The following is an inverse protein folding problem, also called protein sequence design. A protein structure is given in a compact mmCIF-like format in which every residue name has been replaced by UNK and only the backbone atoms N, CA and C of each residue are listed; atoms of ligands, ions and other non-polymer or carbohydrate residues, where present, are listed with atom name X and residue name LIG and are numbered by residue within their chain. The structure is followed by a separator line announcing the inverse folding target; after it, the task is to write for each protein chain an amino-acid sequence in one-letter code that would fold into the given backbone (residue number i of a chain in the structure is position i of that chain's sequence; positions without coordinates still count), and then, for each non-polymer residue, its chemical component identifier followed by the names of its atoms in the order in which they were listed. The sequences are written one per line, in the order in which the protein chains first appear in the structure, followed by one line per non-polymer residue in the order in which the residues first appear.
data_IF_269703140288
#
_entry.id   IF_269703140288
#
_cell.length_a   1.000
_cell.length_b   1.000
_cell.length_c   1.000
_cell.angle_alpha   90.00
_cell.angle_beta   90.00
_cell.angle_gamma   90.00
#
_symmetry.space_group_name_H-M   'P 1'
#
loop_
_entity.id
_entity.type
_entity.pdbx_description
1 polymer ?
#
# COMPACT_ATOMS: atom_id res chain seq x y z
N UNK A 1 16.69 -10.97 -20.36
CA UNK A 1 17.35 -10.05 -19.10
C UNK A 1 16.39 -9.82 -18.62
N UNK A 2 16.44 -10.16 -17.06
CA UNK A 2 15.40 -10.07 -15.71
C UNK A 2 15.93 -8.68 -15.73
N UNK A 3 14.51 -7.68 -15.06
CA UNK A 3 15.50 -6.22 -14.70
C UNK A 3 14.70 -6.64 -13.28
N UNK A 4 16.09 -5.89 -12.45
CA UNK A 4 15.78 -6.18 -11.20
C UNK A 4 15.03 -4.89 -10.04
N UNK A 5 15.35 -4.76 -8.89
CA UNK A 5 14.91 -3.54 -8.32
C UNK A 5 15.45 -3.54 -7.11
N UNK A 6 16.62 -2.57 -6.51
CA UNK A 6 17.12 -2.74 -4.88
C UNK A 6 16.15 -2.22 -4.03
N UNK A 7 16.17 -2.74 -2.97
CA UNK A 7 15.23 -1.91 -1.79
C UNK A 7 15.93 -0.57 -1.41
N UNK A 8 14.76 -0.52 -0.57
CA UNK A 8 15.25 0.97 -0.14
C UNK A 8 16.08 1.10 1.20
N UNK A 9 17.04 2.02 1.88
CA UNK A 9 17.66 1.87 2.78
C UNK A 9 17.03 2.62 3.56
N UNK A 10 15.67 3.32 3.29
CA UNK A 10 15.25 4.33 4.34
C UNK A 10 13.56 4.07 3.46
N UNK A 11 12.79 4.94 4.23
CA UNK A 11 11.20 4.59 3.84
C UNK A 11 10.82 5.65 2.73
N UNK A 12 10.48 5.22 1.28
CA UNK A 12 10.48 5.82 0.37
C UNK A 12 9.40 7.05 0.11
N UNK A 13 9.08 7.45 1.58
CA UNK A 13 7.52 8.05 1.56
C UNK A 13 7.82 9.11 0.51
N UNK A 14 8.40 10.22 1.04
CA UNK A 14 8.76 11.07 -0.34
C UNK A 14 8.52 10.94 -1.24
N UNK A 15 9.30 10.15 -1.59
CA UNK A 15 9.68 9.45 -3.70
C UNK A 15 8.55 9.28 -3.67
N UNK A 16 7.51 8.30 -3.19
CA UNK A 16 6.17 7.71 -3.81
C UNK A 16 5.17 8.83 -3.57
N UNK A 17 5.10 9.88 -2.50
CA UNK A 17 4.47 10.60 -1.89
C UNK A 17 4.18 11.54 -3.88
N UNK A 18 5.40 11.65 -4.01
CA UNK A 18 6.05 12.73 -5.19
C UNK A 18 5.09 11.93 -6.74
N UNK A 19 5.56 10.73 -6.50
CA UNK A 19 4.99 10.24 -8.03
C UNK A 19 2.99 9.94 -8.03
N UNK A 20 2.82 9.63 -6.88
CA UNK A 20 1.40 9.49 -6.81
C UNK A 20 0.77 11.05 -7.03
N UNK A 21 1.31 12.27 -6.79
CA UNK A 21 0.84 13.59 -7.18
C UNK A 21 1.06 13.94 -8.67
N UNK A 22 2.41 13.41 -9.04
CA UNK A 22 2.29 13.71 -10.41
C UNK A 22 1.52 12.71 -10.97
N UNK A 23 0.89 11.71 -10.65
CA UNK A 23 -0.04 10.60 -11.87
C UNK A 23 -1.37 11.42 -11.83
N UNK A 24 -1.86 12.45 -10.50
CA UNK A 24 -2.74 12.69 -9.75
C UNK A 24 -2.81 14.09 -10.60
N UNK A 25 -1.96 14.70 -11.19
CA UNK A 25 -1.40 16.07 -11.55
C UNK A 25 -2.25 15.99 -13.19
N UNK A 26 -1.04 14.68 -13.73
CA UNK A 26 -1.23 14.48 -14.94
C UNK A 26 -2.40 13.64 -15.97
N UNK A 27 -2.70 12.48 -15.19
CA UNK A 27 -3.41 11.95 -15.87
C UNK A 27 -5.03 11.28 -15.40
N UNK A 28 -5.09 12.38 -14.19
CA UNK A 28 -6.43 11.51 -13.62
C UNK A 28 -7.39 12.98 -13.15
N UNK A 29 -7.07 13.74 -13.50
CA UNK A 29 -7.96 15.75 -13.18
C UNK A 29 -8.78 15.34 -14.06
N UNK A 30 -9.76 14.76 -14.71
CA UNK A 30 -11.13 14.95 -15.49
C UNK A 30 -11.65 13.86 -15.36
N UNK A 31 -11.67 12.79 -14.47
CA UNK A 31 -12.72 12.02 -14.14
C UNK A 31 -13.76 12.00 -13.09
N UNK A 32 -14.92 11.48 -14.00
CA UNK A 32 -16.54 11.80 -12.96
C UNK A 32 -16.01 11.14 -11.56
N UNK A 33 -15.40 10.16 -11.78
CA UNK A 33 -15.31 9.16 -10.08
C UNK A 33 -14.16 9.94 -8.72
N UNK A 34 -13.44 10.66 -9.61
CA UNK A 34 -12.23 11.28 -9.07
C UNK A 34 -13.31 11.80 -7.19
N UNK A 35 -12.62 12.18 -6.12
CA UNK A 35 -12.91 12.78 -5.39
C UNK A 35 -12.50 14.13 -5.63
N UNK A 36 -13.43 14.96 -5.15
CA UNK A 36 -13.15 16.28 -5.88
C UNK A 36 -12.38 17.38 -4.58
N UNK A 37 -12.03 16.56 -3.41
CA UNK A 37 -11.00 17.61 -2.75
C UNK A 37 -9.60 16.57 -2.05
N UNK A 38 -9.87 15.10 -1.98
CA UNK A 38 -9.37 14.35 -1.72
C UNK A 38 -7.51 14.69 -2.19
N UNK A 39 -6.64 14.90 -1.34
CA UNK A 39 -5.09 15.17 -1.44
C UNK A 39 -4.81 13.86 -1.59
N UNK A 40 -3.08 13.38 -2.16
CA UNK A 40 -2.70 12.23 -2.51
C UNK A 40 -2.29 12.73 -0.71
N UNK A 41 -1.67 11.42 -0.29
CA UNK A 41 -1.22 11.46 1.52
C UNK A 41 -0.68 9.53 1.36
N UNK A 42 0.73 9.65 0.95
CA UNK A 42 1.30 8.97 1.39
C UNK A 42 1.39 8.22 3.49
N UNK A 43 1.18 7.27 4.03
CA UNK A 43 1.33 7.08 5.21
C UNK A 43 2.78 7.10 5.45
N UNK A 44 3.32 6.84 6.70
CA UNK A 44 4.54 5.94 7.35
C UNK A 44 4.72 5.10 6.60
N UNK A 45 5.39 4.32 6.61
CA UNK A 45 6.29 2.94 6.26
C UNK A 45 6.77 2.55 7.29
N UNK A 46 6.55 0.97 7.72
CA UNK A 46 6.59 0.16 8.84
C UNK A 46 7.54 -0.87 7.88
N UNK A 47 8.80 -1.10 8.06
CA UNK A 47 9.50 -2.51 7.92
C UNK A 47 8.67 -3.77 8.64
N UNK A 48 8.02 -4.32 7.89
CA UNK A 48 7.79 -6.07 8.04
C UNK A 48 8.53 -6.89 6.71
N UNK A 49 8.28 -8.20 7.36
CA UNK A 49 9.32 -8.92 7.31
C UNK A 49 10.58 -8.59 6.06
N UNK A 50 10.68 -7.19 6.29
CA UNK A 50 11.97 -6.82 5.89
C UNK A 50 11.82 -6.01 4.44
N UNK A 51 10.78 -5.57 4.37
CA UNK A 51 10.15 -4.54 3.33
C UNK A 51 9.21 -3.53 4.00
N UNK A 52 9.11 -2.82 2.99
CA UNK A 52 8.33 -1.51 3.63
C UNK A 52 6.88 -1.44 3.35
N UNK A 53 6.09 -1.61 4.47
CA UNK A 53 4.52 -1.27 4.48
C UNK A 53 3.97 -0.68 4.71
N UNK A 54 3.25 0.40 4.15
CA UNK A 54 2.41 1.13 4.40
C UNK A 54 1.25 1.26 3.31
N UNK A 55 0.47 3.00 3.64
CA UNK A 55 -0.64 2.96 2.49
C UNK A 55 -0.65 4.44 2.02
N UNK A 56 -1.30 4.03 0.72
CA UNK A 56 -1.65 5.97 0.39
C UNK A 56 -3.22 5.77 0.23
N UNK A 57 -3.15 7.35 -0.14
CA UNK A 57 -4.61 7.48 -0.16
C UNK A 57 -4.19 8.53 -1.36
N UNK A 58 -5.46 8.60 -2.64
CA UNK A 58 -5.37 9.54 -3.56
C UNK A 58 -6.76 9.92 -3.65
N UNK A 59 -7.31 10.95 -5.13
CA UNK A 59 -8.51 11.09 -5.35
C UNK A 59 -9.24 9.74 -6.10
N UNK A 60 -8.73 8.74 -6.48
CA UNK A 60 -9.35 7.65 -6.69
C UNK A 60 -9.41 5.88 -6.20
N UNK A 61 -8.19 6.28 -4.86
CA UNK A 61 -8.35 5.50 -4.06
C UNK A 61 -7.57 5.25 -2.91
N UNK A 62 -7.72 4.27 -2.02
CA UNK A 62 -6.99 4.08 -1.20
C UNK A 62 -6.63 2.44 -0.89
N UNK A 63 -5.01 2.60 -1.02
CA UNK A 63 -4.19 1.36 -1.00
C UNK A 63 -3.63 1.20 0.03
N UNK A 64 -3.06 -0.02 0.36
CA UNK A 64 -1.73 -0.77 0.71
C UNK A 64 -0.59 -0.94 -0.09
N UNK A 65 0.22 -0.67 0.09
CA UNK A 65 1.72 -0.56 -0.96
C UNK A 65 2.81 -1.18 0.12
N UNK A 66 3.35 -2.09 -0.60
CA UNK A 66 4.73 -2.67 -0.34
C UNK A 66 6.22 -2.58 -1.45
N UNK A 67 7.02 -2.08 -0.33
CA UNK A 67 8.45 -1.46 -1.46
C UNK A 67 8.99 -2.24 -0.99
N UNK A 68 10.38 -2.72 -1.82
CA UNK A 68 11.76 -3.58 -1.37
C UNK A 68 12.19 -2.99 -0.38
N UNK A 69 12.83 -3.35 0.53
CA UNK A 69 13.52 -2.78 1.75
C UNK A 69 15.30 -2.81 2.10
N UNK A 70 15.61 -2.85 2.56
CA UNK A 70 17.37 -2.27 2.36
C UNK A 70 17.67 -3.25 1.87
N UNK A 71 17.46 -4.73 2.64
CA UNK A 71 18.39 -5.64 1.93
C UNK A 71 17.77 -6.30 0.99
N UNK A 72 16.86 -6.04 0.57
CA UNK A 72 16.52 -6.63 -0.79
C UNK A 72 16.59 -6.35 -2.47
N UNK A 73 16.22 -7.23 -3.34
CA UNK A 73 16.39 -7.27 -4.32
C UNK A 73 15.29 -7.84 -5.10
N UNK A 74 14.31 -7.06 -5.27
CA UNK A 74 13.43 -8.02 -6.20
C UNK A 74 13.03 -8.41 -7.42
N UNK A 75 13.06 -8.98 -7.51
CA UNK A 75 12.97 -9.83 -9.46
C UNK A 75 11.94 -9.08 -10.38
N UNK A 76 12.67 -8.02 -11.25
CA UNK A 76 11.14 -8.00 -12.41
C UNK A 76 9.98 -8.68 -12.62
N UNK A 77 8.89 -8.11 -12.08
CA UNK A 77 7.59 -8.51 -12.51
C UNK A 77 6.64 -8.55 -13.31
N UNK A 78 6.03 -9.23 -14.09
CA UNK A 78 4.53 -8.79 -14.99
C UNK A 78 3.66 -7.61 -13.97
N UNK A 79 3.44 -6.44 -14.93
CA UNK A 79 2.43 -5.58 -14.09
C UNK A 79 1.18 -6.38 -14.39
N UNK A 80 0.47 -6.10 -13.27
CA UNK A 80 -0.63 -6.48 -13.05
C UNK A 80 -0.79 -8.19 -13.00
N UNK A 81 0.33 -8.94 -12.47
CA UNK A 81 0.52 -10.11 -11.77
C UNK A 81 -0.21 -9.76 -10.30
N UNK A 82 -0.52 -11.23 -9.63
CA UNK A 82 -1.23 -11.41 -8.62
C UNK A 82 -0.62 -11.90 -7.56
N UNK A 83 -0.36 -11.75 -6.38
CA UNK A 83 0.64 -12.41 -5.05
C UNK A 83 -0.24 -12.34 -4.07
N UNK A 84 -0.54 -13.67 -3.86
CA UNK A 84 -0.94 -13.58 -1.82
C UNK A 84 -0.40 -13.58 -0.80
N UNK A 85 -0.53 -12.44 -0.25
CA UNK A 85 0.49 -12.36 1.17
C UNK A 85 -0.12 -12.57 2.45
N UNK A 86 0.93 -13.19 3.39
CA UNK A 86 -0.11 -12.87 4.79
C UNK A 86 0.58 -11.65 5.34
N UNK A 87 -0.18 -11.40 5.67
CA UNK A 87 0.40 -10.02 6.73
C UNK A 87 -0.10 -10.19 8.23
N UNK A 88 -0.40 -9.19 9.74
CA UNK A 88 -0.12 -9.36 10.32
C UNK A 88 -1.91 -9.78 10.88
N UNK A 89 -2.55 -8.70 9.88
CA UNK A 89 -4.29 -8.82 9.77
C UNK A 89 -4.77 -9.50 9.12
N UNK A 90 -4.17 -10.62 8.23
CA UNK A 90 -4.78 -11.24 7.61
C UNK A 90 -4.22 -11.66 6.21
N UNK A 91 -4.94 -12.61 5.12
CA UNK A 91 -4.12 -12.64 3.72
C UNK A 91 -4.53 -11.57 2.99
N UNK A 92 -4.36 -11.13 2.26
CA UNK A 92 -4.25 -10.20 1.00
C UNK A 92 -3.81 -10.56 -0.11
N UNK A 93 -4.50 -10.22 -1.51
CA UNK A 93 -4.23 -10.57 -2.62
C UNK A 93 -3.25 -8.89 -2.95
N UNK A 94 -2.24 -8.66 -3.24
CA UNK A 94 -1.89 -7.51 -3.92
C UNK A 94 -1.18 -8.00 -5.49
N UNK A 95 -0.89 -6.49 -6.29
CA UNK A 95 -0.92 -6.78 -7.23
C UNK A 95 0.17 -5.84 -7.74
N UNK A 96 1.25 -6.15 -8.67
CA UNK A 96 2.23 -5.86 -8.90
C UNK A 96 2.15 -4.51 -9.48
N UNK A 97 2.62 -3.69 -9.49
CA UNK A 97 2.40 -2.11 -10.18
C UNK A 97 3.76 -1.56 -10.30
N UNK A 98 3.82 -0.51 -10.87
CA UNK A 98 5.52 0.20 -10.98
C UNK A 98 5.42 1.71 -10.53
N UNK A 99 5.88 2.27 -10.14
CA UNK A 99 5.56 3.66 -10.24
C UNK A 99 7.32 4.14 -10.81
N UNK A 100 6.65 4.63 -11.77
CA UNK A 100 7.81 5.62 -12.90
C UNK A 100 8.77 6.64 -11.84
N UNK A 101 10.30 5.38 -12.27
CA UNK A 101 11.73 6.62 -11.11
C UNK A 101 11.42 6.08 -10.21
N UNK A 102 10.73 5.21 -9.38
CA UNK A 102 11.31 4.78 -8.08
C UNK A 102 10.83 3.31 -8.22
N UNK A 103 9.87 2.24 -8.71
CA UNK A 103 10.24 1.14 -8.50
C UNK A 103 8.93 -0.16 -8.36
N UNK A 104 9.02 -1.04 -9.45
CA UNK A 104 7.84 -1.64 -9.17
C UNK A 104 7.28 -1.70 -7.74
N UNK A 105 6.15 -2.47 -7.41
CA UNK A 105 5.73 -2.21 -6.14
C UNK A 105 4.66 -3.03 -5.93
N UNK A 106 4.07 -3.51 -4.64
CA UNK A 106 2.99 -4.82 -4.51
C UNK A 106 1.91 -3.38 -3.57
N UNK A 107 0.60 -3.80 -4.24
CA UNK A 107 -0.84 -2.77 -4.17
C UNK A 107 -2.06 -3.80 -4.06
N UNK A 108 -3.02 -3.56 -2.84
CA UNK A 108 -4.02 -3.75 -2.43
C UNK A 108 -4.81 -3.02 -2.12
N UNK A 109 -5.93 -2.30 -3.51
CA UNK A 109 -6.74 -1.79 -3.05
C UNK A 109 -7.78 -2.08 -1.71
N UNK A 110 -7.95 -0.71 -0.66
CA UNK A 110 -8.73 -0.83 0.16
C UNK A 110 -10.11 -0.23 -0.19
N UNK A 111 -9.81 0.73 -0.58
CA UNK A 111 -11.37 1.20 -0.92
C UNK A 111 -11.23 1.80 -2.12
N UNK A 112 -11.74 1.92 -3.26
CA UNK A 112 -11.94 2.12 -4.79
C UNK A 112 -13.46 1.94 -5.45
N UNK A 113 -13.58 3.02 -5.88
CA UNK A 113 -13.46 4.72 -5.25
C UNK A 113 -13.58 5.10 -4.12
N UNK A 114 -13.12 6.60 -3.78
CA UNK A 114 -13.47 6.71 -2.45
C UNK A 114 -14.98 7.12 -2.24
N UNK A 115 -15.21 6.48 -1.10
CA UNK A 115 -16.30 7.79 -0.82
C UNK A 115 -16.40 9.22 -0.98
N UNK A 116 -17.52 9.81 -1.89
CA UNK A 116 -17.40 11.58 -1.92
C UNK A 116 -17.31 12.08 -0.27
N UNK A 117 -18.35 11.36 0.62
CA UNK A 117 -18.51 12.07 2.05
C UNK A 117 -17.41 12.16 3.12
N UNK A 118 -15.73 11.46 2.69
CA UNK A 118 -14.89 11.42 3.07
C UNK A 118 -14.52 12.56 3.02
N UNK A 119 -14.43 13.82 4.11
CA UNK A 119 -13.61 14.68 4.00
C UNK A 119 -11.68 14.17 3.67
N UNK A 120 -11.36 15.45 3.52
CA UNK A 120 -9.44 15.13 3.70
C UNK A 120 -8.71 14.92 4.47
N UNK A 121 -9.53 15.57 5.45
CA UNK A 121 -9.12 14.90 6.77
C UNK A 121 -9.16 13.47 7.55
N UNK A 122 -10.45 13.24 7.40
CA UNK A 122 -10.59 12.06 7.39
C UNK A 122 -10.47 11.00 6.52
N UNK A 123 -9.90 11.15 5.74
CA UNK A 123 -8.76 10.63 4.07
C UNK A 123 -7.80 9.75 4.88
N UNK A 124 -7.04 11.55 5.35
CA UNK A 124 -5.64 11.61 5.23
C UNK A 124 -5.71 10.30 6.88
N UNK A 125 -6.29 10.51 7.60
CA UNK A 125 -6.49 9.87 8.98
C UNK A 125 -6.86 7.97 8.48
N UNK A 126 -7.98 8.01 7.98
CA UNK A 126 -8.07 6.56 7.43
C UNK A 126 -6.98 5.72 6.52
N UNK A 127 -5.61 6.67 6.04
CA UNK A 127 -4.81 6.24 5.26
C UNK A 127 -3.95 5.44 6.57
N UNK A 128 -3.33 6.31 7.33
CA UNK A 128 -2.65 6.33 8.53
C UNK A 128 -2.71 5.20 9.44
N UNK A 129 -4.57 5.09 9.82
CA UNK A 129 -4.94 4.01 10.38
C UNK A 129 -4.93 2.64 9.76
N UNK A 130 -5.03 3.02 8.50
CA UNK A 130 -5.20 1.55 7.69
C UNK A 130 -3.68 0.86 7.84
N UNK A 131 -2.09 2.05 7.20
CA UNK A 131 -1.12 1.70 7.52
C UNK A 131 -0.80 0.55 8.59
N UNK A 132 -1.39 1.13 10.21
CA UNK A 132 -1.15 0.42 11.22
C UNK A 132 -2.06 -0.88 11.31
N UNK A 133 -3.26 -0.74 10.74
CA UNK A 133 -4.13 -1.89 11.13
C UNK A 133 -3.53 -3.26 10.18
N UNK A 134 -3.00 -2.61 9.16
CA UNK A 134 -1.91 -4.11 8.35
C UNK A 134 -0.99 -5.00 9.49
N UNK A 135 -0.30 -4.20 10.08
CA UNK A 135 0.85 -4.69 10.45
C UNK A 135 0.07 -4.99 12.50
N UNK A 136 -0.75 -5.25 12.38
CA UNK A 136 -1.70 -5.20 13.95
C UNK A 136 -2.18 -6.60 13.56
N UNK A 137 -2.16 -7.72 14.82
CA UNK A 137 -3.11 -9.16 14.70
C UNK A 137 -4.30 -8.52 15.00
N UNK A 138 -5.84 -9.19 14.26
CA UNK A 138 -6.47 -8.74 14.56
C UNK A 138 -7.04 -8.74 16.38
N UNK A 139 -8.10 -7.76 16.78
CA UNK A 139 -8.26 -7.98 18.00
C UNK A 139 -8.51 -9.88 18.20
N UNK A 140 -8.74 -10.75 18.61
CA UNK A 140 -8.86 -12.02 19.19
C UNK A 140 -9.88 -12.48 20.03
N UNK A 141 -11.09 -12.65 19.66
CA UNK A 141 -11.88 -13.47 20.84
C UNK A 141 -11.17 -14.51 21.67
N UNK A 142 -11.59 -14.13 22.95
CA UNK A 142 -11.05 -15.17 23.97
C UNK A 142 -11.05 -16.44 24.18
N UNK A 143 -12.15 -17.22 23.22
CA UNK A 143 -12.23 -18.19 22.97
C UNK A 143 -11.71 -18.61 21.50
N UNK A 144 -11.09 -17.65 20.67
CA UNK A 144 -11.05 -18.48 19.17
C UNK A 144 -9.62 -19.22 19.55
N UNK A 145 -9.59 -20.07 18.87
CA UNK A 145 -7.86 -20.58 18.48
C UNK A 145 -6.70 -19.70 18.15
N UNK A 146 -5.93 -20.24 19.11
CA UNK A 146 -4.59 -19.43 19.11
C UNK A 146 -3.65 -19.90 18.03
N UNK A 147 -4.45 -21.01 17.36
CA UNK A 147 -3.08 -21.32 16.04
C UNK A 147 -2.90 -20.69 14.80
N UNK A 148 -4.43 -20.08 14.95
CA UNK A 148 -5.26 -19.32 13.95
C UNK A 148 -3.51 -18.26 13.47
N UNK A 149 -3.05 -17.70 14.65
CA UNK A 149 -2.25 -16.66 14.39
C UNK A 149 -0.78 -17.08 13.65
N UNK A 150 -0.62 -18.36 14.13
CA UNK A 150 0.91 -18.71 13.67
C UNK A 150 0.81 -18.67 12.00
N UNK A 151 -0.37 -19.60 11.77
CA UNK A 151 -1.04 -19.23 10.12
C UNK A 151 -0.46 -18.20 9.57
N UNK A 152 -0.95 -17.01 9.77
CA UNK A 152 -0.37 -15.99 9.03
C UNK A 152 1.14 -15.42 8.96
N UNK A 153 1.69 -16.16 9.45
CA UNK A 153 3.61 -15.83 9.49
C UNK A 153 4.17 -16.52 8.34
N UNK A 154 5.36 -15.71 7.88
CA UNK A 154 5.61 -17.02 6.45
C UNK A 154 7.02 -17.64 7.34
#
# INVERSE_FOLDING_TARGET
MSETFSGFDTAPVARVQAAFEEIAHRSMHDLSFLHPTMPVHVSDFTLFEGQWTGTVITPWMLSALIFPGPDQIWPGRTIGEKLGLQLPYGTMTFTVGELEGVSQYLACSLMSPLSRSLSPEEGVRLADDCARMLLSLPVSNPDAPQTSRRALLF
#
